data_IF_856258008114
#
_entry.id   IF_856258008114
#
_cell.length_a   1.000
_cell.length_b   1.000
_cell.length_c   1.000
_cell.angle_alpha   90.00
_cell.angle_beta   90.00
_cell.angle_gamma   90.00
#
_symmetry.space_group_name_H-M   'P 1'
#
loop_
_entity.id
_entity.type
_entity.pdbx_description
1 polymer ?
#
# COMPACT_ATOMS: atom_id res chain seq x y z
N UNK A 1 -56.20 26.29 5.77
CA UNK A 1 -54.57 27.56 5.18
C UNK A 1 -53.45 27.03 6.33
N UNK A 2 -52.90 25.90 6.34
CA UNK A 2 -52.13 25.13 5.78
C UNK A 2 -51.03 25.93 6.15
N UNK A 3 -50.10 24.82 6.14
CA UNK A 3 -48.52 24.83 6.34
C UNK A 3 -47.82 25.63 7.29
N UNK A 4 -46.40 25.49 8.02
CA UNK A 4 -45.60 24.13 8.09
C UNK A 4 -44.77 23.98 8.72
N UNK A 5 -44.43 22.69 8.93
CA UNK A 5 -42.74 22.69 9.51
C UNK A 5 -42.12 22.82 11.06
N UNK A 6 -42.89 21.31 11.44
CA UNK A 6 -42.19 20.88 13.13
C UNK A 6 -40.95 20.22 12.31
N UNK A 7 -39.64 20.80 12.35
CA UNK A 7 -38.46 20.59 12.42
C UNK A 7 -38.12 19.24 12.97
N UNK A 8 -38.36 17.71 12.67
CA UNK A 8 -37.84 16.78 13.07
C UNK A 8 -35.79 16.88 13.41
N UNK A 9 -35.77 16.60 14.53
CA UNK A 9 -34.49 16.59 15.19
C UNK A 9 -34.17 15.20 14.76
N UNK A 10 -33.60 15.05 13.11
CA UNK A 10 -32.78 14.08 13.20
C UNK A 10 -31.63 13.45 14.22
N UNK A 11 -31.93 12.48 14.85
CA UNK A 11 -31.08 11.62 15.92
C UNK A 11 -29.93 11.05 15.09
N UNK A 12 -28.63 11.71 14.95
CA UNK A 12 -27.33 11.71 14.18
C UNK A 12 -26.79 10.32 14.64
N UNK A 13 -27.01 9.29 13.56
CA UNK A 13 -26.30 7.76 13.54
C UNK A 13 -24.86 8.17 14.36
N UNK A 14 -24.98 8.20 15.83
CA UNK A 14 -23.29 7.97 16.46
C UNK A 14 -22.23 7.15 15.75
N UNK A 15 -22.53 6.40 15.07
CA UNK A 15 -21.15 5.66 13.83
C UNK A 15 -20.90 6.61 12.87
N UNK A 16 -21.88 7.50 12.26
CA UNK A 16 -22.04 8.47 11.30
C UNK A 16 -21.14 9.61 11.71
N UNK A 17 -21.40 10.19 12.50
CA UNK A 17 -20.51 10.97 13.71
C UNK A 17 -19.14 10.30 13.72
N UNK A 18 -19.02 9.42 14.71
CA UNK A 18 -17.74 8.78 14.72
C UNK A 18 -16.76 8.98 13.06
N UNK A 19 -17.60 8.23 12.22
CA UNK A 19 -16.37 8.61 10.99
C UNK A 19 -16.35 9.47 10.39
N UNK A 20 -17.32 10.84 10.30
CA UNK A 20 -16.99 12.43 10.00
C UNK A 20 -15.85 12.93 10.98
N UNK A 21 -16.22 12.71 12.15
CA UNK A 21 -15.13 13.20 13.39
C UNK A 21 -13.83 12.45 13.03
N UNK A 22 -13.66 11.14 12.86
CA UNK A 22 -11.75 10.69 12.44
C UNK A 22 -11.70 11.59 11.21
N UNK A 23 -12.09 11.65 10.15
CA UNK A 23 -11.68 11.73 8.96
C UNK A 23 -11.61 13.66 9.20
N UNK A 24 -12.56 14.63 9.41
CA UNK A 24 -12.08 15.80 10.38
C UNK A 24 -11.19 15.81 10.80
N UNK A 25 -10.22 14.98 11.98
CA UNK A 25 -9.44 15.14 13.04
C UNK A 25 -7.75 14.44 12.60
N UNK A 26 -8.20 13.91 11.24
CA UNK A 26 -7.25 12.99 10.76
C UNK A 26 -6.67 12.04 11.45
N UNK A 27 -7.62 11.63 12.29
CA UNK A 27 -7.30 10.48 13.45
C UNK A 27 -6.28 9.33 12.95
N UNK A 28 -5.34 8.93 13.86
CA UNK A 28 -4.97 7.83 13.23
C UNK A 28 -5.63 6.28 13.17
N UNK A 29 -5.03 5.30 12.39
CA UNK A 29 -5.95 3.83 12.09
C UNK A 29 -5.81 3.36 13.27
N UNK A 30 -4.62 3.12 13.63
CA UNK A 30 -4.53 2.46 15.29
C UNK A 30 -4.91 3.25 16.52
N UNK A 31 -4.71 4.20 16.35
CA UNK A 31 -5.70 5.06 17.40
C UNK A 31 -7.60 4.83 17.46
N UNK A 32 -7.75 5.10 15.80
CA UNK A 32 -9.29 5.02 16.31
C UNK A 32 -9.60 3.48 16.49
N UNK A 33 -8.68 2.26 16.11
CA UNK A 33 -9.17 0.90 15.95
C UNK A 33 -9.16 0.69 17.71
N UNK A 34 -8.24 1.57 18.77
CA UNK A 34 -8.30 1.62 19.70
C UNK A 34 -9.25 2.26 20.38
N UNK A 35 -10.16 3.28 19.80
CA UNK A 35 -10.87 3.68 20.56
C UNK A 35 -12.34 2.51 20.06
N UNK A 36 -12.13 2.31 19.46
CA UNK A 36 -13.57 1.38 18.57
C UNK A 36 -12.97 -0.24 19.64
N UNK A 37 -12.36 -0.62 20.10
CA UNK A 37 -12.62 -1.56 21.01
C UNK A 37 -12.52 -1.43 22.42
N UNK A 38 -12.15 0.15 22.36
CA UNK A 38 -12.15 0.07 24.00
C UNK A 38 -14.43 0.74 23.96
N UNK A 39 -14.94 1.49 23.31
CA UNK A 39 -16.37 1.34 22.90
C UNK A 39 -17.02 0.67 22.69
N UNK A 40 -16.39 -0.76 22.11
CA UNK A 40 -17.67 -1.70 22.11
C UNK A 40 -17.31 -2.39 23.65
N UNK A 41 -16.63 -2.54 24.56
CA UNK A 41 -16.91 -2.96 25.99
C UNK A 41 -18.18 -2.53 26.35
N UNK A 42 -18.78 -1.26 25.71
CA UNK A 42 -19.90 -0.49 26.40
C UNK A 42 -21.37 -1.44 25.98
N UNK A 43 -22.52 -2.05 26.54
CA UNK A 43 -23.54 -2.46 25.82
C UNK A 43 -24.30 -1.47 25.13
N UNK A 44 -24.07 -0.46 24.69
CA UNK A 44 -25.12 0.15 23.69
C UNK A 44 -24.30 0.58 22.25
N UNK A 45 -22.74 -0.27 22.29
CA UNK A 45 -22.22 0.42 21.90
C UNK A 45 -21.21 -1.11 20.68
N UNK A 46 -22.24 -2.41 21.19
CA UNK A 46 -21.76 -3.93 20.45
C UNK A 46 -22.06 -3.61 18.72
N UNK A 47 -22.85 -2.94 18.13
CA UNK A 47 -22.79 -2.57 16.95
C UNK A 47 -21.72 -2.14 16.06
N UNK A 48 -20.62 -1.15 16.87
CA UNK A 48 -19.66 -0.65 16.38
C UNK A 48 -18.45 -2.00 15.72
N UNK A 49 -18.08 -1.77 14.54
CA UNK A 49 -16.96 -2.26 14.18
C UNK A 49 -15.60 -2.26 15.13
N UNK A 50 -14.89 -3.21 15.34
CA UNK A 50 -13.82 -2.91 16.11
C UNK A 50 -12.36 -2.77 15.28
N UNK A 51 -12.57 -2.33 14.16
CA UNK A 51 -11.54 -1.91 12.97
C UNK A 51 -11.99 -0.98 12.33
N UNK A 52 -10.99 0.13 12.14
CA UNK A 52 -11.14 1.51 11.92
C UNK A 52 -11.73 1.48 10.28
N UNK A 53 -11.16 0.15 9.26
CA UNK A 53 -11.24 0.67 8.02
C UNK A 53 -12.64 0.32 7.82
N UNK A 54 -13.20 -0.94 8.56
CA UNK A 54 -14.61 -1.13 8.71
C UNK A 54 -15.52 0.31 9.02
N UNK A 55 -15.02 0.63 9.64
CA UNK A 55 -15.89 2.28 9.99
C UNK A 55 -15.87 3.14 9.02
N UNK A 56 -15.01 3.25 8.28
CA UNK A 56 -14.24 4.06 7.37
C UNK A 56 -15.15 3.67 5.89
N UNK A 57 -15.94 2.56 6.21
CA UNK A 57 -15.92 1.49 4.66
C UNK A 57 -15.02 1.63 3.45
N UNK A 58 -13.65 1.94 3.96
CA UNK A 58 -12.58 1.76 3.01
C UNK A 58 -12.93 0.88 1.78
N UNK A 59 -12.74 0.96 0.77
CA UNK A 59 -12.53 0.25 -0.11
C UNK A 59 -12.01 -1.25 -0.41
N UNK A 60 -12.38 -1.99 0.34
CA UNK A 60 -11.06 -3.56 0.23
C UNK A 60 -10.93 -4.20 -0.91
N UNK A 61 -11.36 -3.85 -2.46
CA UNK A 61 -10.91 -3.72 -3.65
C UNK A 61 -11.27 -2.79 -4.22
N UNK A 62 -10.00 -2.55 -5.64
CA UNK A 62 -9.70 -1.51 -6.38
C UNK A 62 -10.30 -1.86 -7.99
N UNK A 63 -11.02 -1.23 -8.56
CA UNK A 63 -10.74 -2.22 -10.19
C UNK A 63 -9.41 -1.98 -10.81
N UNK A 64 -9.10 -3.68 -10.61
CA UNK A 64 -7.67 -3.82 -10.97
C UNK A 64 -8.01 -4.08 -12.66
N UNK A 65 -7.35 -2.89 -13.62
CA UNK A 65 -7.33 -2.98 -14.76
C UNK A 65 -6.13 -4.06 -15.41
N UNK A 66 -6.33 -5.27 -15.81
CA UNK A 66 -4.87 -6.17 -16.22
C UNK A 66 -4.36 -5.54 -17.02
N UNK A 67 -3.21 -5.08 -17.40
CA UNK A 67 -2.60 -4.19 -18.38
C UNK A 67 -1.61 -5.63 -18.97
N UNK A 68 -2.28 -5.65 -20.10
CA UNK A 68 -1.35 -6.74 -21.02
C UNK A 68 0.36 -6.55 -20.79
N UNK A 69 1.33 -7.59 -20.87
CA UNK A 69 2.45 -7.13 -20.36
C UNK A 69 3.23 -7.04 -22.40
N UNK A 70 3.68 -5.57 -21.82
CA UNK A 70 4.27 -4.66 -22.81
C UNK A 70 3.56 -3.65 -23.76
N UNK A 71 2.41 -3.44 -22.93
CA UNK A 71 1.55 -2.13 -24.07
C UNK A 71 1.59 -1.62 -22.17
N UNK A 72 2.29 -0.47 -21.85
CA UNK A 72 1.91 0.61 -21.17
C UNK A 72 0.95 1.38 -22.28
N UNK A 73 -0.36 0.76 -22.14
CA UNK A 73 -1.18 1.90 -23.07
C UNK A 73 -1.71 3.57 -22.71
N UNK A 74 -0.86 3.69 -21.17
CA UNK A 74 -0.85 5.03 -20.87
C UNK A 74 0.01 5.65 -20.97
N UNK A 75 1.18 5.25 -21.64
CA UNK A 75 2.56 5.68 -22.15
C UNK A 75 2.40 5.81 -23.76
N UNK A 76 1.21 4.94 -24.44
CA UNK A 76 1.30 4.96 -26.29
C UNK A 76 0.12 5.88 -26.01
N UNK A 77 -0.93 6.01 -25.85
CA UNK A 77 -2.03 7.00 -25.81
C UNK A 77 -2.11 7.22 -25.42
N UNK A 78 -2.00 7.70 -23.67
CA UNK A 78 -2.08 8.48 -22.47
C UNK A 78 -3.45 8.16 -21.97
N UNK A 79 -4.02 9.61 -21.18
CA UNK A 79 -5.11 9.74 -20.23
C UNK A 79 -5.86 10.31 -20.80
N UNK A 80 -7.10 10.05 -21.30
CA UNK A 80 -8.23 10.86 -21.93
C UNK A 80 -9.07 11.48 -21.01
N UNK A 81 -9.08 13.14 -20.22
CA UNK A 81 -10.01 13.51 -19.69
C UNK A 81 -10.32 15.02 -20.23
N UNK A 82 -11.87 14.68 -19.80
CA UNK A 82 -12.08 16.28 -20.57
C UNK A 82 -12.34 16.31 -21.93
N UNK A 83 -11.66 15.53 -22.68
CA UNK A 83 -11.40 15.38 -23.92
C UNK A 83 -10.12 16.08 -24.89
N UNK A 84 -9.21 16.51 -23.69
CA UNK A 84 -8.14 16.33 -23.84
C UNK A 84 -6.98 15.31 -23.52
N UNK A 85 -6.17 14.68 -24.41
CA UNK A 85 -5.14 13.47 -23.91
C UNK A 85 -4.01 14.38 -22.93
N UNK A 86 -3.38 13.18 -22.30
CA UNK A 86 -2.42 13.52 -20.99
C UNK A 86 -1.31 12.36 -21.17
N UNK A 87 -0.56 12.72 -21.84
CA UNK A 87 0.52 11.38 -22.05
C UNK A 87 1.22 11.52 -20.77
N UNK A 88 1.42 9.83 -20.08
CA UNK A 88 2.54 9.47 -18.99
C UNK A 88 3.62 9.23 -19.14
N UNK A 89 4.19 9.35 -17.94
CA UNK A 89 5.46 8.77 -18.54
C UNK A 89 5.64 8.08 -17.08
N UNK A 90 6.48 6.90 -17.21
CA UNK A 90 6.58 5.84 -16.04
C UNK A 90 7.80 6.24 -14.90
N UNK A 91 7.81 7.28 -13.70
CA UNK A 91 8.82 7.57 -13.07
C UNK A 91 8.95 6.41 -12.03
N UNK A 92 8.40 5.96 -11.41
CA UNK A 92 9.28 5.08 -10.57
C UNK A 92 7.62 3.87 -10.08
N UNK A 93 8.19 2.45 -9.63
CA UNK A 93 7.63 1.78 -9.16
C UNK A 93 7.32 1.82 -7.56
N UNK A 94 6.29 2.15 -7.16
CA UNK A 94 5.98 2.21 -5.38
C UNK A 94 5.72 0.61 -5.18
N UNK A 95 6.25 -0.70 -4.86
CA UNK A 95 5.77 -2.01 -4.20
C UNK A 95 6.64 -2.28 -3.23
N UNK A 96 5.65 -3.58 -2.28
CA UNK A 96 6.54 -4.06 -1.25
C UNK A 96 7.53 -4.81 -1.66
N UNK A 97 7.96 -5.38 -0.11
CA UNK A 97 9.21 -6.11 -0.81
C UNK A 97 8.53 -7.66 -1.82
N UNK A 98 8.38 -8.26 -1.48
CA UNK A 98 7.65 -9.56 -2.18
C UNK A 98 7.37 -8.81 -4.02
N UNK A 99 6.63 -7.70 -3.90
CA UNK A 99 6.24 -7.29 -5.69
C UNK A 99 7.91 -6.69 -6.39
N UNK A 100 8.67 -6.03 -5.38
CA UNK A 100 9.76 -5.68 -5.73
C UNK A 100 10.59 -6.59 -6.28
N UNK A 101 10.36 -7.84 -5.18
CA UNK A 101 11.47 -9.15 -5.75
C UNK A 101 11.42 -9.32 -6.95
N UNK A 102 10.06 -9.60 -7.24
CA UNK A 102 9.33 -10.21 -8.33
C UNK A 102 9.81 -9.46 -9.45
N UNK A 103 9.37 -8.12 -9.60
CA UNK A 103 9.39 -7.46 -10.87
C UNK A 103 11.21 -7.21 -11.47
N UNK A 104 11.82 -6.67 -10.35
CA UNK A 104 13.47 -7.02 -10.52
C UNK A 104 14.17 -8.14 -10.71
N UNK A 105 13.10 -9.01 -10.56
CA UNK A 105 13.63 -10.70 -11.00
C UNK A 105 14.83 -11.10 -9.78
N UNK A 106 14.77 -10.65 -8.67
CA UNK A 106 15.77 -10.99 -7.53
C UNK A 106 15.02 -11.61 -6.39
N UNK A 107 16.12 -12.40 -5.86
CA UNK A 107 15.86 -13.02 -4.45
C UNK A 107 15.18 -12.62 -3.36
N UNK A 108 14.13 -13.23 -3.11
CA UNK A 108 12.95 -12.68 -2.11
C UNK A 108 13.69 -12.13 -1.09
N UNK A 109 12.93 -11.36 0.03
CA UNK A 109 13.58 -10.15 1.20
C UNK A 109 13.87 -11.20 2.11
N UNK A 110 13.96 -12.81 1.75
CA UNK A 110 14.22 -13.82 3.14
C UNK A 110 15.28 -14.36 2.66
N UNK A 111 15.83 -14.09 1.27
CA UNK A 111 17.01 -14.95 0.77
C UNK A 111 18.50 -14.46 1.52
N UNK A 112 19.27 -14.85 1.55
CA UNK A 112 20.34 -14.15 2.07
C UNK A 112 21.15 -13.36 1.43
N UNK A 113 21.14 -13.47 0.18
CA UNK A 113 21.78 -12.40 -0.68
C UNK A 113 20.18 -11.43 -1.40
N UNK A 114 19.62 -11.07 -0.22
CA UNK A 114 17.81 -10.17 -1.18
C UNK A 114 18.17 -8.78 -0.83
N UNK A 115 19.31 -8.50 0.04
CA UNK A 115 18.80 -6.91 -0.10
C UNK A 115 18.94 -6.05 -1.47
N UNK A 116 18.02 -5.26 -1.56
CA UNK A 116 17.96 -4.49 -2.82
C UNK A 116 19.31 -3.79 -2.60
N UNK A 117 20.02 -3.13 -2.03
CA UNK A 117 20.72 -1.62 -1.50
C UNK A 117 22.09 -1.96 -1.59
N UNK A 118 22.83 -3.34 -0.76
CA UNK A 118 23.93 -3.26 -1.30
C UNK A 118 23.90 -5.18 -0.74
N UNK A 119 25.50 -5.44 -1.13
CA UNK A 119 26.18 -7.08 -1.76
C UNK A 119 25.93 -7.53 -0.64
N UNK A 120 25.83 -7.44 0.47
CA UNK A 120 25.75 -7.82 1.83
C UNK A 120 25.06 -9.55 1.79
N UNK A 121 25.92 -10.15 2.74
CA UNK A 121 25.23 -11.68 2.95
C UNK A 121 24.53 -11.93 4.19
N UNK A 122 23.47 -12.12 4.35
CA UNK A 122 22.27 -11.98 5.46
C UNK A 122 22.81 -13.21 6.21
N UNK A 123 22.62 -13.43 7.30
CA UNK A 123 22.62 -14.76 8.52
C UNK A 123 21.12 -15.37 8.85
N UNK A 124 21.67 -16.42 8.83
CA UNK A 124 20.23 -17.30 9.85
C UNK A 124 20.53 -16.99 10.79
N UNK A 125 19.41 -16.25 11.22
CA UNK A 125 18.99 -16.30 12.94
C UNK A 125 17.55 -16.48 13.61
N UNK A 126 17.67 -17.32 14.49
CA UNK A 126 15.64 -17.07 15.01
C UNK A 126 14.54 -17.29 14.13
N UNK A 127 15.29 -18.31 12.72
CA UNK A 127 14.26 -18.36 12.02
C UNK A 127 14.00 -17.15 11.07
N UNK A 128 14.61 -16.41 10.81
CA UNK A 128 14.79 -15.55 10.05
C UNK A 128 16.14 -14.93 9.25
N UNK A 129 16.22 -14.20 8.30
CA UNK A 129 17.44 -13.88 7.72
C UNK A 129 17.77 -12.23 7.89
N UNK A 130 18.62 -12.27 8.88
CA UNK A 130 19.44 -10.83 9.49
C UNK A 130 20.70 -10.40 8.81
N UNK A 131 20.66 -9.11 8.37
CA UNK A 131 21.64 -8.17 7.88
C UNK A 131 22.30 -7.40 9.11
N UNK A 132 23.44 -7.59 9.26
CA UNK A 132 24.27 -7.56 10.86
C UNK A 132 25.49 -6.60 10.36
N UNK A 133 26.11 -6.76 9.12
CA UNK A 133 27.07 -6.67 8.70
C UNK A 133 26.79 -4.59 8.30
N UNK A 134 27.63 -3.44 8.68
CA UNK A 134 27.04 -1.80 7.76
C UNK A 134 28.33 -2.13 7.07
N UNK A 135 28.31 -0.79 6.41
CA UNK A 135 29.62 -0.59 5.50
C UNK A 135 29.48 -1.39 4.07
N UNK A 136 28.55 -1.97 3.97
CA UNK A 136 28.96 -3.07 2.83
C UNK A 136 28.98 -2.02 1.28
N UNK A 137 29.45 -2.65 0.78
CA UNK A 137 29.39 -2.03 -1.01
C UNK A 137 27.97 -2.04 -1.27
N UNK A 138 27.09 -0.89 -2.16
CA UNK A 138 26.35 -0.53 -2.50
C UNK A 138 26.01 -1.36 -3.86
N UNK A 139 24.91 -1.92 -4.37
CA UNK A 139 24.28 -1.85 -5.65
C UNK A 139 24.33 -0.47 -6.48
N UNK A 140 24.71 -0.83 -7.51
CA UNK A 140 24.35 0.54 -8.08
C UNK A 140 23.36 0.25 -9.61
N UNK A 141 22.91 0.86 -10.37
CA UNK A 141 22.46 0.56 -11.44
C UNK A 141 23.04 0.11 -12.33
N UNK A 142 24.17 0.30 -12.46
CA UNK A 142 25.09 -0.82 -13.29
C UNK A 142 25.70 -1.73 -13.54
N UNK A 143 25.84 -2.07 -12.12
CA UNK A 143 26.14 -3.57 -11.53
C UNK A 143 24.92 -4.38 -11.33
N UNK A 144 23.90 -3.87 -11.11
CA UNK A 144 22.59 -4.40 -11.39
C UNK A 144 21.95 -4.63 -12.64
N UNK A 145 22.17 -3.93 -13.78
CA UNK A 145 22.02 -4.56 -15.35
C UNK A 145 22.73 -5.36 -15.96
N UNK A 146 24.51 -5.02 -15.16
CA UNK A 146 25.70 -6.18 -15.87
C UNK A 146 25.15 -7.38 -15.01
N UNK A 147 24.24 -7.10 -13.97
CA UNK A 147 24.56 -8.62 -13.09
C UNK A 147 25.41 -9.39 -12.92
N UNK A 148 25.93 -8.12 -11.91
CA UNK A 148 26.94 -8.50 -11.51
C UNK A 148 27.13 -9.40 -10.04
N UNK A 149 26.13 -9.85 -9.34
CA UNK A 149 25.85 -10.47 -8.46
C UNK A 149 25.13 -11.64 -8.65
N UNK A 150 25.63 -12.59 -9.27
CA UNK A 150 24.63 -13.50 -9.82
C UNK A 150 23.69 -14.23 -8.52
N UNK A 151 24.30 -14.66 -7.24
CA UNK A 151 23.27 -14.73 -6.32
C UNK A 151 22.35 -14.14 -6.01
N UNK A 152 22.33 -12.82 -6.35
CA UNK A 152 21.03 -11.58 -6.01
C UNK A 152 20.31 -11.95 -7.10
N UNK A 153 20.51 -12.50 -8.31
CA UNK A 153 19.28 -12.43 -9.40
C UNK A 153 18.82 -13.86 -9.46
N UNK A 154 17.38 -13.90 -9.73
CA UNK A 154 16.81 -14.93 -10.04
C UNK A 154 16.86 -14.93 -12.03
N UNK A 155 16.76 -14.18 -12.09
CA UNK A 155 17.02 -13.92 -13.76
C UNK A 155 17.01 -12.60 -14.21
N UNK A 156 16.77 -11.80 -15.81
CA UNK A 156 16.50 -10.94 -15.93
C UNK A 156 15.09 -10.21 -15.90
N UNK A 157 15.66 -8.97 -15.00
CA UNK A 157 14.42 -7.87 -14.73
C UNK A 157 13.96 -7.84 -16.49
N UNK A 158 12.04 -7.66 -16.49
CA UNK A 158 11.49 -6.92 -17.76
C UNK A 158 11.87 -5.35 -17.79
N UNK A 159 12.71 -5.00 -16.14
CA UNK A 159 12.52 -3.54 -15.93
C UNK A 159 14.38 -2.92 -16.84
N UNK A 160 14.75 -4.13 -17.04
CA UNK A 160 16.33 -4.09 -17.64
C UNK A 160 16.76 -4.72 -18.86
#
# INVERSE_FOLDING_TARGET
DENDSDGEDKLEDPIDFLRQWAVRHKIQSTALTELQKYLKSFPNFILLPSDSRTLLKTPRSTEVKLMQPGSYEIQENGIEYEGEIYMAKIDCFVCDAPARSYILSIKGHNGYKSCSKCCITGEYKDNRVVFLQTGCRRRTDESFRSHEDNEHHIGKSPLT
#
